data_IF_136606270798
#
_entry.id   IF_136606270798
#
_cell.length_a   1.000
_cell.length_b   1.000
_cell.length_c   1.000
_cell.angle_alpha   90.00
_cell.angle_beta   90.00
_cell.angle_gamma   90.00
#
_symmetry.space_group_name_H-M   'P 1'
#
loop_
_entity.id
_entity.type
_entity.pdbx_description
1 polymer ?
#
# COMPACT_ATOMS: atom_id res chain seq x y z
N UNK A 1 2.66 4.39 -28.88
CA UNK A 1 1.72 3.33 -28.54
C UNK A 1 2.17 2.96 -27.63
N UNK A 2 2.36 2.85 -26.06
CA UNK A 2 2.55 2.23 -25.06
C UNK A 2 2.27 2.59 -24.29
N UNK A 3 0.67 3.09 -23.82
CA UNK A 3 0.29 3.73 -22.47
C UNK A 3 -0.96 2.80 -22.23
N UNK A 4 -1.43 1.86 -22.90
CA UNK A 4 -2.79 1.08 -22.61
C UNK A 4 -2.70 0.02 -21.45
N UNK A 5 -1.15 -0.41 -20.95
CA UNK A 5 -0.87 -1.44 -19.92
C UNK A 5 -1.33 -0.56 -18.30
N UNK A 6 -0.85 0.82 -18.40
CA UNK A 6 -0.71 1.31 -16.97
C UNK A 6 -1.90 1.64 -16.81
N UNK A 7 -3.23 1.80 -17.40
CA UNK A 7 -4.15 2.38 -16.84
C UNK A 7 -5.31 1.12 -16.35
N UNK A 8 -5.09 -0.28 -16.64
CA UNK A 8 -5.45 -1.59 -16.01
C UNK A 8 -4.78 -1.48 -14.71
N UNK A 9 -3.94 -1.46 -14.11
CA UNK A 9 -3.32 -1.56 -12.92
C UNK A 9 -4.44 -0.28 -11.94
N UNK A 10 -4.51 0.57 -12.32
CA UNK A 10 -5.17 1.51 -11.69
C UNK A 10 -6.29 1.41 -11.32
N UNK A 11 -7.30 0.51 -12.13
CA UNK A 11 -8.58 0.11 -12.40
C UNK A 11 -8.48 -0.90 -10.87
N UNK A 12 -7.43 -1.91 -10.42
CA UNK A 12 -7.56 -2.72 -9.44
C UNK A 12 -7.65 -2.36 -8.13
N UNK A 13 -7.66 -0.86 -8.01
CA UNK A 13 -7.32 -0.64 -6.75
C UNK A 13 -8.92 0.27 -6.17
N UNK A 14 -9.75 -0.82 -6.42
CA UNK A 14 -11.24 -0.05 -5.80
C UNK A 14 -12.58 -1.26 -5.57
N UNK A 15 -11.78 -2.38 -5.64
CA UNK A 15 -13.04 -3.57 -4.94
C UNK A 15 -12.86 -4.43 -3.71
N UNK A 16 -11.66 -4.38 -3.49
CA UNK A 16 -11.08 -5.59 -1.85
C UNK A 16 -11.28 -4.23 -1.44
N UNK A 17 -12.43 -4.34 -0.44
CA UNK A 17 -12.16 -4.26 1.10
C UNK A 17 -11.36 -4.40 1.97
N UNK A 18 -9.83 -4.06 2.02
CA UNK A 18 -8.83 -4.68 2.46
C UNK A 18 -9.54 -4.76 4.26
N UNK A 19 -9.50 -5.93 4.93
CA UNK A 19 -9.33 -5.66 6.20
C UNK A 19 -7.71 -5.50 6.63
N UNK A 20 -8.08 -4.22 7.53
CA UNK A 20 -7.21 -3.40 7.99
C UNK A 20 -7.02 -3.79 9.44
N UNK A 21 -5.92 -4.31 9.47
CA UNK A 21 -5.48 -4.82 11.24
C UNK A 21 -4.52 -3.84 11.99
N UNK A 22 -3.67 -3.06 11.34
CA UNK A 22 -3.25 -2.27 11.93
C UNK A 22 -2.22 -1.18 10.41
N UNK A 23 -2.21 0.13 11.03
CA UNK A 23 -1.62 1.18 10.44
C UNK A 23 -0.43 1.33 11.58
N UNK A 24 1.01 1.63 10.94
CA UNK A 24 1.89 2.76 11.78
C UNK A 24 3.20 3.50 10.58
N UNK A 25 3.75 4.14 11.13
CA UNK A 25 4.57 4.90 10.48
C UNK A 25 5.67 3.90 9.66
N UNK A 26 6.42 4.07 8.85
CA UNK A 26 7.27 2.85 8.63
C UNK A 26 8.22 3.75 9.08
N UNK A 27 9.84 2.74 9.70
CA UNK A 27 10.49 2.75 10.94
C UNK A 27 11.77 3.25 9.96
N UNK A 28 12.49 4.73 10.71
CA UNK A 28 12.71 5.63 10.59
C UNK A 28 14.03 4.96 9.58
N UNK A 29 14.71 3.94 10.22
CA UNK A 29 15.39 2.92 9.05
C UNK A 29 15.37 2.70 8.25
N UNK A 30 13.97 2.10 7.88
CA UNK A 30 13.58 1.80 6.77
C UNK A 30 13.32 2.81 6.00
N UNK A 31 12.72 4.13 6.00
CA UNK A 31 12.13 5.70 5.60
C UNK A 31 13.51 6.09 5.24
N UNK A 32 14.83 5.92 5.55
CA UNK A 32 15.79 6.50 5.28
C UNK A 32 16.48 5.71 3.69
N UNK A 33 16.56 4.57 3.52
CA UNK A 33 16.40 4.03 2.51
C UNK A 33 16.15 4.58 0.97
N UNK A 34 15.47 5.30 1.61
CA UNK A 34 14.59 6.15 0.00
C UNK A 34 14.29 5.03 -1.06
N UNK A 35 14.15 3.87 -1.16
CA UNK A 35 13.58 2.66 -2.30
C UNK A 35 12.51 2.31 -2.18
N UNK A 36 11.39 3.00 -1.16
CA UNK A 36 10.45 2.26 -0.87
C UNK A 36 9.03 2.75 -1.48
N UNK A 37 9.01 2.66 -2.62
CA UNK A 37 7.50 3.22 -3.01
C UNK A 37 6.22 2.58 -2.58
N UNK A 38 5.09 3.42 -2.75
CA UNK A 38 3.65 3.14 -2.05
C UNK A 38 3.08 1.98 -3.49
N UNK A 39 2.70 0.90 -2.45
CA UNK A 39 2.11 -0.28 -3.14
C UNK A 39 0.89 0.24 -3.94
N UNK A 40 0.51 0.94 -3.26
CA UNK A 40 -0.70 0.99 -4.30
C UNK A 40 -1.12 2.03 -5.18
N UNK A 41 0.05 3.35 -5.07
CA UNK A 41 -0.19 4.36 -6.11
C UNK A 41 1.18 4.09 -7.12
N UNK A 42 2.27 3.73 -7.02
CA UNK A 42 3.60 2.82 -7.15
C UNK A 42 4.88 4.20 -7.17
N UNK A 43 3.36 5.49 -6.91
CA UNK A 43 4.80 6.86 -7.80
C UNK A 43 4.77 7.51 -6.70
N UNK A 44 4.55 7.48 -5.29
CA UNK A 44 4.79 8.37 -4.23
C UNK A 44 5.63 7.28 -3.07
N UNK A 45 6.40 8.10 -2.57
CA UNK A 45 7.12 7.26 -1.17
C UNK A 45 6.63 7.10 -0.11
N UNK A 46 6.61 5.65 0.52
CA UNK A 46 5.73 5.34 1.28
C UNK A 46 6.14 5.54 2.83
N UNK A 47 5.31 5.91 3.39
CA UNK A 47 5.15 6.35 5.03
C UNK A 47 4.82 5.85 6.38
N UNK A 48 4.10 4.66 5.44
CA UNK A 48 3.14 4.20 6.33
C UNK A 48 3.20 2.09 5.97
N UNK A 49 3.47 1.61 7.45
CA UNK A 49 3.46 -0.02 7.06
C UNK A 49 1.76 -0.13 7.33
N UNK A 50 1.29 -0.89 6.64
CA UNK A 50 -0.17 -1.11 6.55
C UNK A 50 -0.54 -2.83 6.66
N UNK A 51 -0.98 -3.15 7.87
CA UNK A 51 -1.18 -4.33 7.68
C UNK A 51 -2.51 -5.04 7.69
N UNK A 52 -2.93 -5.82 6.34
CA UNK A 52 -4.30 -6.65 6.34
C UNK A 52 -4.16 -7.66 6.54
N UNK A 53 -5.15 -8.78 6.64
CA UNK A 53 -5.50 -10.04 6.43
C UNK A 53 -4.80 -11.05 5.75
N UNK A 54 -4.55 -11.61 5.88
CA UNK A 54 -3.81 -12.17 4.32
C UNK A 54 -4.63 -13.81 4.08
N UNK A 55 -4.17 -14.16 2.89
CA UNK A 55 -4.29 -15.62 2.75
C UNK A 55 -4.31 -16.72 3.70
N UNK A 56 -3.50 -16.45 4.48
CA UNK A 56 -2.82 -17.47 5.07
C UNK A 56 -3.61 -17.00 6.74
N UNK A 57 -4.22 -17.96 7.51
CA UNK A 57 -4.62 -17.45 8.46
C UNK A 57 -4.16 -17.04 10.12
N UNK A 58 -3.98 -16.12 10.29
CA UNK A 58 -3.15 -15.76 11.38
C UNK A 58 -1.47 -14.89 11.01
N UNK A 59 -1.52 -14.69 9.60
CA UNK A 59 -0.36 -13.76 9.11
C UNK A 59 -0.56 -13.14 8.25
N UNK A 60 -0.49 -11.62 9.16
CA UNK A 60 -0.59 -10.34 8.26
C UNK A 60 0.24 -9.95 6.98
N UNK A 61 -0.77 -9.65 5.97
CA UNK A 61 0.09 -8.85 4.65
C UNK A 61 0.80 -7.69 4.93
N UNK A 62 1.74 -7.43 4.99
CA UNK A 62 2.61 -6.37 5.32
C UNK A 62 1.89 -5.40 3.51
N UNK A 63 1.74 -4.23 3.66
CA UNK A 63 1.81 -3.08 2.59
C UNK A 63 2.18 -2.48 3.15
N UNK A 64 2.71 -0.85 1.85
CA UNK A 64 3.45 0.03 2.15
C UNK A 64 3.20 1.32 1.47
N UNK A 65 2.41 1.88 2.09
CA UNK A 65 1.53 3.29 1.46
C UNK A 65 2.00 4.47 1.93
N UNK A 66 2.03 5.32 1.07
CA UNK A 66 2.23 6.56 1.26
C UNK A 66 0.47 7.22 1.75
N UNK A 67 0.50 8.58 2.52
CA UNK A 67 -0.61 9.52 3.24
C UNK A 67 -1.82 9.51 2.41
N UNK A 68 -1.66 10.04 1.26
CA UNK A 68 -2.49 10.31 -0.06
C UNK A 68 -3.35 8.71 0.06
N UNK A 69 -2.87 7.19 -0.25
CA UNK A 69 -3.23 6.23 -0.31
C UNK A 69 -3.84 5.75 1.08
N UNK A 70 -2.86 5.90 2.29
CA UNK A 70 -3.65 5.14 3.47
C UNK A 70 -4.67 5.80 3.90
N UNK A 71 -5.25 7.11 3.22
CA UNK A 71 -6.37 8.00 3.95
C UNK A 71 -7.87 7.36 3.42
N UNK A 72 -7.41 6.21 2.11
CA UNK A 72 -8.77 5.94 1.54
C UNK A 72 -8.96 4.54 2.19
N UNK A 73 -7.93 4.11 3.02
CA UNK A 73 -8.37 2.59 3.68
C UNK A 73 -9.05 2.41 5.23
N UNK A 74 -8.86 4.12 5.82
CA UNK A 74 -9.44 3.99 6.67
C UNK A 74 -11.08 4.45 7.32
N UNK A 75 -11.54 4.28 6.39
CA UNK A 75 -13.59 4.31 5.82
C UNK A 75 -14.08 3.75 7.12
#
# INVERSE_FOLDING_TARGET
MICLIASLISVLASTTKLDVLKISPISEQVARLQVISCDLCGSQKASHDVYVKGAVEDVPMLKRCCDGCKSLLIQ
#
